data_IF_110583914664
#
_entry.id   IF_110583914664
#
_cell.length_a   1.000
_cell.length_b   1.000
_cell.length_c   1.000
_cell.angle_alpha   90.00
_cell.angle_beta   90.00
_cell.angle_gamma   90.00
#
_symmetry.space_group_name_H-M   'P 1'
#
loop_
_entity.id
_entity.type
_entity.pdbx_description
1 polymer ?
#
# COMPACT_ATOMS: atom_id res chain seq x y z
N UNK A 1 -42.47 0.23 -4.64
CA UNK A 1 -41.67 -0.71 -5.80
C UNK A 1 -40.81 -0.66 -5.66
N UNK A 2 -40.13 -1.63 -5.00
CA UNK A 2 -38.43 -2.63 -5.31
C UNK A 2 -37.68 -1.91 -6.87
N UNK A 3 -36.62 -1.47 -5.73
CA UNK A 3 -35.35 -2.21 -6.60
C UNK A 3 -33.75 -2.36 -5.61
N UNK A 4 -34.20 -3.59 -5.27
CA UNK A 4 -32.92 -3.63 -4.44
C UNK A 4 -32.19 -4.14 -5.76
N UNK A 5 -31.23 -3.03 -6.26
CA UNK A 5 -30.12 -3.63 -7.38
C UNK A 5 -29.13 -4.61 -6.78
N UNK A 6 -29.48 -5.85 -7.02
CA UNK A 6 -28.03 -6.60 -6.58
C UNK A 6 -26.75 -5.75 -5.59
N UNK A 7 -26.59 -5.87 -4.69
CA UNK A 7 -25.54 -5.47 -3.52
C UNK A 7 -25.35 -6.72 -3.64
N UNK A 8 -24.20 -7.57 -4.97
CA UNK A 8 -22.79 -8.11 -4.95
C UNK A 8 -22.15 -6.73 -4.43
N UNK A 9 -22.21 -6.20 -3.72
CA UNK A 9 -21.29 -5.12 -3.39
C UNK A 9 -19.85 -5.47 -3.00
N UNK A 10 -19.10 -5.99 -4.37
CA UNK A 10 -17.78 -6.45 -4.59
C UNK A 10 -17.15 -5.06 -3.80
N UNK A 11 -16.29 -4.98 -2.95
CA UNK A 11 -15.60 -4.40 -1.86
C UNK A 11 -14.48 -3.33 -2.58
N UNK A 12 -14.83 -2.89 -3.72
CA UNK A 12 -13.76 -2.03 -4.51
C UNK A 12 -12.68 -1.70 -3.97
N UNK A 13 -12.95 -0.57 -2.89
CA UNK A 13 -11.38 -0.60 -2.03
C UNK A 13 -10.76 -1.71 -1.69
N UNK A 14 -11.74 -2.74 -1.30
CA UNK A 14 -10.55 -3.80 -0.89
C UNK A 14 -9.82 -4.37 -2.03
N UNK A 15 -10.47 -4.59 -3.30
CA UNK A 15 -9.84 -5.07 -4.37
C UNK A 15 -9.33 -4.51 -5.10
N UNK A 16 -9.05 -3.15 -4.72
CA UNK A 16 -8.13 -2.40 -5.45
C UNK A 16 -7.14 -1.98 -4.44
N UNK A 17 -6.96 -2.21 -3.48
CA UNK A 17 -5.55 -2.26 -2.29
C UNK A 17 -5.31 -3.56 -2.37
N UNK A 18 -5.95 -4.61 -2.88
CA UNK A 18 -5.45 -6.31 -3.12
C UNK A 18 -4.50 -5.98 -4.87
N UNK A 19 -5.02 -5.33 -5.69
CA UNK A 19 -4.39 -5.34 -6.87
C UNK A 19 -3.07 -4.23 -6.72
N UNK A 20 -3.11 -3.63 -5.96
CA UNK A 20 -2.22 -2.46 -5.74
C UNK A 20 -1.11 -3.09 -4.92
N UNK A 21 -0.98 -4.09 -3.59
CA UNK A 21 -0.08 -4.89 -3.32
C UNK A 21 0.26 -6.08 -3.87
N UNK A 22 -0.78 -6.45 -4.71
CA UNK A 22 0.10 -7.68 -5.88
C UNK A 22 0.98 -6.75 -6.74
N UNK A 23 0.15 -5.48 -7.18
CA UNK A 23 1.59 -4.74 -8.13
C UNK A 23 3.11 -4.22 -6.72
N UNK A 24 2.51 -3.80 -6.04
CA UNK A 24 4.21 -3.91 -5.30
C UNK A 24 4.84 -5.26 -4.49
N UNK A 25 4.28 -6.33 -4.81
CA UNK A 25 4.74 -7.84 -4.64
C UNK A 25 5.30 -8.15 -5.54
N UNK A 26 4.98 -7.93 -7.06
CA UNK A 26 5.87 -8.05 -7.94
C UNK A 26 6.74 -7.04 -8.44
N UNK A 27 6.70 -5.93 -7.64
CA UNK A 27 7.98 -4.56 -7.91
C UNK A 27 8.73 -4.78 -6.49
N UNK A 28 8.82 -5.82 -5.75
CA UNK A 28 9.30 -5.77 -4.14
C UNK A 28 10.90 -4.80 -4.55
N UNK A 29 11.46 -4.90 -5.93
CA UNK A 29 12.73 -3.98 -6.08
C UNK A 29 12.73 -2.40 -5.99
N UNK A 30 11.49 -1.92 -6.12
CA UNK A 30 11.19 -0.69 -5.69
C UNK A 30 10.88 -0.09 -4.55
N UNK A 31 10.71 -0.88 -3.91
CA UNK A 31 10.32 -0.91 -2.21
C UNK A 31 11.72 -0.73 -1.35
N UNK A 32 11.95 0.72 -0.45
CA UNK A 32 12.34 0.48 0.19
C UNK A 32 11.99 0.59 1.32
N UNK A 33 12.90 0.73 2.58
CA UNK A 33 12.22 0.20 4.24
C UNK A 33 13.11 -0.33 5.20
N UNK A 34 13.00 -1.02 6.24
CA UNK A 34 13.33 -1.23 7.03
C UNK A 34 13.16 -3.18 6.69
N UNK A 35 14.70 -3.67 6.58
CA UNK A 35 15.05 -4.82 5.47
C UNK A 35 14.60 -4.24 4.20
N UNK A 36 14.75 -3.78 3.44
CA UNK A 36 14.87 -3.27 2.38
C UNK A 36 16.12 -2.40 2.09
N UNK A 37 16.17 -2.76 0.94
CA UNK A 37 17.84 -1.84 0.37
C UNK A 37 17.38 -0.84 -0.22
N UNK A 38 18.82 -0.06 -0.85
CA UNK A 38 18.14 1.07 -1.80
C UNK A 38 17.27 0.70 -2.92
N UNK A 39 16.69 1.08 -3.64
CA UNK A 39 16.22 1.47 -4.75
C UNK A 39 17.30 2.23 -5.58
N UNK A 40 17.86 0.68 -6.66
CA UNK A 40 18.86 1.18 -7.72
C UNK A 40 18.90 1.63 -8.75
N UNK A 41 17.45 1.36 -9.25
CA UNK A 41 16.92 1.64 -10.37
C UNK A 41 15.10 1.85 -10.23
N UNK A 42 14.78 2.95 -11.07
CA UNK A 42 13.67 3.64 -10.86
C UNK A 42 13.08 4.23 -9.97
N UNK A 43 12.12 4.89 -9.67
CA UNK A 43 11.58 5.63 -8.63
C UNK A 43 10.92 4.32 -7.60
N UNK A 44 11.22 4.82 -6.29
CA UNK A 44 10.29 4.05 -5.23
C UNK A 44 9.20 4.30 -5.18
N UNK A 45 8.20 2.86 -5.46
CA UNK A 45 6.64 2.68 -4.97
C UNK A 45 6.13 2.56 -3.79
N UNK A 46 6.96 2.14 -2.98
CA UNK A 46 6.18 1.89 -1.49
C UNK A 46 7.17 1.82 -0.19
N UNK A 47 7.29 2.58 0.52
CA UNK A 47 8.31 2.53 2.12
C UNK A 47 7.47 1.55 2.98
N UNK A 48 8.35 0.85 2.97
CA UNK A 48 8.27 -0.11 4.15
C UNK A 48 8.56 -0.27 5.45
N UNK A 49 7.43 -0.21 6.76
CA UNK A 49 7.64 -0.07 8.01
C UNK A 49 7.15 -1.47 8.61
N UNK A 50 7.85 -1.67 9.82
CA UNK A 50 7.04 -2.62 10.50
C UNK A 50 5.99 -2.60 10.98
N UNK A 51 5.05 -1.98 10.96
CA UNK A 51 3.63 -1.73 11.29
C UNK A 51 2.84 -1.38 10.42
N UNK A 52 3.05 -1.10 9.13
CA UNK A 52 2.88 -0.17 7.90
C UNK A 52 3.52 -0.16 6.81
N UNK A 53 2.74 -0.52 5.18
CA UNK A 53 3.55 -0.30 4.18
C UNK A 53 2.96 1.47 3.73
N UNK A 54 3.98 2.13 3.22
CA UNK A 54 4.11 3.67 3.11
C UNK A 54 3.61 3.49 1.12
N UNK A 55 2.54 3.35 0.79
CA UNK A 55 2.70 3.69 -0.97
C UNK A 55 2.74 5.14 -1.52
N UNK A 56 3.54 5.27 -2.04
CA UNK A 56 3.69 6.90 -2.55
C UNK A 56 2.56 7.18 -3.82
N UNK A 57 2.07 8.51 -3.18
CA UNK A 57 1.29 9.18 -3.79
C UNK A 57 0.83 8.94 -5.17
N UNK A 58 2.27 9.27 -6.24
CA UNK A 58 2.16 8.53 -7.71
C UNK A 58 1.77 7.26 -7.77
N UNK A 59 2.01 6.68 -7.05
CA UNK A 59 2.01 4.61 -7.28
C UNK A 59 0.42 4.18 -6.98
N UNK A 60 -0.35 4.63 -6.35
CA UNK A 60 -2.01 5.22 -5.89
C UNK A 60 -2.31 5.62 -6.59
N UNK A 61 -2.14 6.82 -7.43
CA UNK A 61 -2.72 7.52 -8.66
C UNK A 61 -2.81 7.01 -9.45
N UNK A 62 -1.36 6.32 -10.05
CA UNK A 62 -1.18 5.38 -11.43
C UNK A 62 -2.24 4.72 -11.38
N UNK A 63 -2.28 3.58 -10.09
CA UNK A 63 -2.94 2.84 -10.43
C UNK A 63 -5.20 2.81 -10.49
N UNK A 64 -5.56 3.91 -9.60
CA UNK A 64 -6.34 4.31 -8.49
C UNK A 64 -7.04 5.56 -10.50
N UNK A 65 -6.07 6.10 -10.42
CA UNK A 65 -6.47 7.42 -11.83
C UNK A 65 -7.67 8.54 -10.89
N UNK A 66 -8.52 8.18 -11.66
CA UNK A 66 -9.73 9.37 -11.07
C UNK A 66 -10.66 8.56 -9.79
N UNK A 67 -10.44 7.46 -9.42
CA UNK A 67 -11.19 7.29 -8.46
C UNK A 67 -10.80 7.12 -7.15
N UNK A 68 -9.16 7.82 -7.26
CA UNK A 68 -8.53 7.96 -6.33
C UNK A 68 -8.77 8.33 -4.79
N UNK A 69 -9.53 10.08 -4.83
CA UNK A 69 -9.89 10.32 -3.80
C UNK A 69 -10.82 9.70 -3.32
N UNK A 70 -11.95 9.06 -3.73
CA UNK A 70 -13.04 8.43 -3.54
C UNK A 70 -12.48 7.11 -2.35
N UNK A 71 -11.97 6.25 -3.28
CA UNK A 71 -10.86 5.35 -2.74
C UNK A 71 -10.43 5.50 -1.65
N UNK A 72 -9.61 6.23 -1.43
CA UNK A 72 -8.62 6.56 -0.62
C UNK A 72 -9.79 6.86 1.01
N UNK A 73 -10.53 7.88 0.46
CA UNK A 73 -11.32 8.33 1.46
C UNK A 73 -12.14 7.19 1.99
N UNK A 74 -12.27 5.82 1.04
CA UNK A 74 -13.29 4.84 1.45
C UNK A 74 -12.23 4.11 2.56
N UNK A 75 -10.80 3.48 2.08
CA UNK A 75 -10.43 3.11 3.03
C UNK A 75 -9.84 3.98 4.81
N UNK A 76 -9.82 4.80 4.45
CA UNK A 76 -9.68 5.97 6.01
C UNK A 76 -10.95 5.34 6.35
N UNK A 77 -12.43 5.59 5.84
CA UNK A 77 -13.59 5.55 6.63
C UNK A 77 -13.99 3.30 7.51
N UNK A 78 -12.56 3.02 6.20
CA UNK A 78 -13.01 1.56 6.67
C UNK A 78 -11.51 0.94 7.67
N UNK A 79 -10.90 2.03 7.83
CA UNK A 79 -9.66 2.16 9.22
C UNK A 79 -8.26 1.27 8.69
N UNK A 80 -7.79 1.22 7.07
CA UNK A 80 -6.90 0.42 6.53
C UNK A 80 -6.30 1.88 7.06
N UNK A 81 -6.10 2.93 7.11
CA UNK A 81 -4.91 3.74 6.92
C UNK A 81 -4.07 4.09 8.39
N UNK A 82 -3.07 4.08 8.21
CA UNK A 82 -2.27 5.06 9.47
C UNK A 82 -2.37 6.53 9.15
N UNK A 83 -3.38 7.05 9.34
CA UNK A 83 -3.07 8.98 8.80
C UNK A 83 -2.80 9.77 10.23
N UNK A 84 -1.99 11.02 10.25
CA UNK A 84 -2.05 11.82 10.67
C UNK A 84 -2.80 12.74 10.87
N UNK A 85 -3.31 13.49 12.26
CA UNK A 85 -4.26 14.18 12.99
C UNK A 85 -5.38 14.72 11.58
N UNK A 86 -4.85 15.39 10.66
CA UNK A 86 -5.63 16.28 9.49
C UNK A 86 -5.64 15.51 8.09
N UNK A 87 -4.19 14.74 7.77
CA UNK A 87 -4.30 14.28 6.66
C UNK A 87 -4.07 12.61 6.82
N UNK A 88 -5.21 12.13 5.38
CA UNK A 88 -5.37 10.58 4.97
C UNK A 88 -3.47 10.33 4.84
N UNK A 89 -2.84 11.18 3.93
CA UNK A 89 -1.58 11.00 3.85
C UNK A 89 -0.49 10.86 4.73
N UNK A 90 0.32 10.04 4.64
CA UNK A 90 1.25 10.44 6.25
C UNK A 90 2.56 10.47 5.29
N UNK A 91 3.33 11.40 5.54
CA UNK A 91 5.10 11.72 5.55
C UNK A 91 5.68 10.87 6.54
N UNK A 92 6.68 9.71 5.97
CA UNK A 92 7.81 8.62 5.94
C UNK A 92 8.86 9.34 5.79
N UNK A 93 9.89 9.47 6.73
CA UNK A 93 11.60 9.61 6.38
C UNK A 93 12.14 8.22 6.41
N UNK A 94 12.47 7.49 5.35
CA UNK A 94 13.70 7.03 5.59
C UNK A 94 15.48 7.23 4.85
N UNK A 95 16.40 6.52 6.01
CA UNK A 95 17.19 7.29 4.83
C UNK A 95 17.77 8.54 4.62
N UNK A 96 17.10 9.80 5.12
CA UNK A 96 17.20 11.40 5.06
C UNK A 96 16.68 11.87 3.72
N UNK A 97 15.48 10.64 3.19
CA UNK A 97 14.60 11.04 2.42
C UNK A 97 13.13 11.06 3.06
N UNK A 98 12.75 12.01 2.19
CA UNK A 98 11.20 12.13 2.93
C UNK A 98 10.11 11.39 1.80
N UNK A 99 9.07 10.71 1.80
CA UNK A 99 8.45 10.03 1.08
C UNK A 99 6.37 10.43 1.95
N UNK A 100 6.01 10.76 0.78
CA UNK A 100 4.20 11.05 1.12
C UNK A 100 4.03 9.93 0.33
N UNK A 101 2.84 9.79 0.99
CA UNK A 101 2.07 8.34 0.86
C UNK A 101 0.72 7.91 1.52
N UNK A 102 0.49 6.86 1.05
CA UNK A 102 -0.63 6.02 2.02
C UNK A 102 -0.40 5.20 3.11
N UNK A 103 -0.12 5.27 4.14
CA UNK A 103 0.40 4.34 5.06
C UNK A 103 -1.02 3.16 5.49
N UNK A 104 -0.76 2.18 4.68
CA UNK A 104 -1.73 0.92 4.74
C UNK A 104 -1.29 0.53 6.05
N UNK A 105 -1.85 0.09 7.13
CA UNK A 105 -1.57 -0.88 8.28
C UNK A 105 -1.38 -2.61 8.05
N UNK A 106 -0.52 -2.67 8.57
CA UNK A 106 -0.34 -4.16 8.44
C UNK A 106 -1.39 -5.27 8.60
N UNK A 107 -2.02 -4.78 9.46
CA UNK A 107 -3.40 -5.50 9.92
C UNK A 107 -4.24 -5.75 8.32
N UNK A 108 -4.29 -5.27 7.65
CA UNK A 108 -5.29 -4.99 6.30
C UNK A 108 -4.38 -6.18 5.22
N UNK A 109 -3.31 -6.05 5.39
CA UNK A 109 -2.19 -6.23 4.26
C UNK A 109 -2.13 -8.02 4.60
N UNK A 110 -1.62 -8.51 5.88
CA UNK A 110 -1.73 -9.59 6.18
C UNK A 110 -3.23 -10.44 6.37
N UNK A 111 -4.34 -9.47 6.31
CA UNK A 111 -5.82 -9.91 5.96
C UNK A 111 -5.78 -10.16 4.19
N UNK A 112 -5.08 -9.53 3.45
CA UNK A 112 -5.52 -10.06 2.06
C UNK A 112 -4.02 -10.45 1.72
N UNK A 113 -3.21 -11.16 2.80
CA UNK A 113 -2.98 -12.72 2.55
C UNK A 113 -1.04 -12.05 1.69
N UNK A 114 -0.80 -10.77 1.87
CA UNK A 114 0.30 -10.05 1.63
C UNK A 114 1.30 -10.08 2.97
N UNK A 115 2.61 -10.53 2.21
CA UNK A 115 3.74 -9.99 3.59
C UNK A 115 5.36 -9.40 3.22
N UNK A 116 5.18 -8.23 3.66
CA UNK A 116 6.35 -7.42 2.96
C UNK A 116 7.66 -7.20 3.84
N UNK A 117 7.13 -7.97 4.92
CA UNK A 117 8.26 -8.18 6.22
C UNK A 117 9.63 -8.75 5.53
N UNK A 118 9.41 -9.71 4.87
CA UNK A 118 10.65 -10.47 4.17
C UNK A 118 11.03 -9.56 2.91
N UNK A 119 12.34 -9.03 2.73
CA UNK A 119 12.81 -8.37 1.54
C UNK A 119 12.94 -9.94 0.87
N UNK A 120 12.31 -10.55 -0.51
CA UNK A 120 12.31 -11.16 -1.03
C UNK A 120 13.68 -11.39 -1.48
N UNK A 121 14.79 -12.11 -0.98
CA UNK A 121 16.30 -12.52 -1.20
C UNK A 121 16.28 -13.67 -2.07
N UNK A 122 16.09 -14.10 -2.89
CA UNK A 122 16.14 -15.49 -3.63
C UNK A 122 17.51 -16.13 -2.99
N UNK A 123 18.89 -15.72 -2.63
CA UNK A 123 20.12 -16.22 -1.95
C UNK A 123 19.69 -16.37 -0.13
N UNK A 124 18.80 -16.64 0.13
CA UNK A 124 18.02 -16.85 1.87
C UNK A 124 17.98 -18.18 1.86
N UNK A 125 17.65 -19.04 0.75
CA UNK A 125 18.13 -20.61 1.19
C UNK A 125 18.89 -21.31 0.95
N UNK A 126 19.86 -21.58 1.80
CA UNK A 126 21.15 -22.36 0.83
C UNK A 126 21.80 -22.33 2.80
N UNK A 127 21.07 -23.51 3.99
CA UNK A 127 22.02 -24.14 5.13
C UNK A 127 22.76 -25.41 4.28
#
# INVERSE_FOLDING_TARGET
>A
DSMVKNNKTIDKPKQLLEELLQYLDANRNNIVGDGYDSVNYGDVKAVYKHDFLCIKNETVKNKLGHEMQTITGQWDKKGYLIKDKKRIQKQVKHKSQRHLGYAIKKEIIEELGFDFSISHNPYTESY
#
